data_IF_964856063774
#
_entry.id   IF_964856063774
#
_cell.length_a   1.000
_cell.length_b   1.000
_cell.length_c   1.000
_cell.angle_alpha   90.00
_cell.angle_beta   90.00
_cell.angle_gamma   90.00
#
_symmetry.space_group_name_H-M   'P 1'
#
loop_
_entity.id
_entity.type
_entity.pdbx_description
1 polymer ?
#
# COMPACT_ATOMS: atom_id res chain seq x y z
N UNK A 1 -6.24 9.39 -4.59
CA UNK A 1 -7.52 8.11 -4.98
C UNK A 1 -6.78 6.82 -4.53
N UNK A 2 -6.95 5.58 -5.17
CA UNK A 2 -6.41 4.21 -4.71
C UNK A 2 -5.32 4.08 -5.94
N UNK A 3 -5.36 4.51 -7.08
CA UNK A 3 -4.38 4.90 -7.85
C UNK A 3 -3.15 5.48 -7.97
N UNK A 4 -3.42 6.90 -7.18
CA UNK A 4 -2.04 8.10 -6.95
C UNK A 4 -1.86 7.32 -5.56
N UNK A 5 -2.10 6.49 -4.69
CA UNK A 5 -1.41 5.93 -3.50
C UNK A 5 -0.74 4.62 -3.94
N UNK A 6 -0.76 3.89 -4.93
CA UNK A 6 -0.13 2.96 -6.02
C UNK A 6 0.98 3.21 -6.61
N UNK A 7 0.91 4.65 -7.47
CA UNK A 7 1.86 5.29 -8.10
C UNK A 7 3.03 6.19 -7.27
N UNK A 8 2.66 6.96 -6.04
CA UNK A 8 3.16 7.12 -4.88
C UNK A 8 4.37 5.82 -4.48
N UNK A 9 4.04 4.67 -3.78
CA UNK A 9 4.68 3.01 -3.60
C UNK A 9 5.26 2.87 -4.95
N UNK A 10 4.87 3.08 -5.75
CA UNK A 10 6.17 2.60 -7.20
C UNK A 10 7.21 3.28 -6.53
N UNK A 11 6.85 4.78 -6.89
CA UNK A 11 7.89 5.91 -6.94
C UNK A 11 8.87 5.88 -5.74
N UNK A 12 8.12 5.69 -4.78
CA UNK A 12 9.21 5.46 -3.49
C UNK A 12 10.01 4.10 -3.64
N UNK A 13 9.35 2.90 -3.87
CA UNK A 13 10.03 1.42 -4.17
C UNK A 13 11.59 1.56 -5.53
N UNK A 14 11.30 2.47 -6.44
CA UNK A 14 11.87 2.95 -7.08
C UNK A 14 13.09 3.52 -6.84
N UNK A 15 13.36 4.39 -6.06
CA UNK A 15 14.21 5.10 -5.04
C UNK A 15 15.58 4.22 -4.65
N UNK A 16 15.02 2.45 -4.10
CA UNK A 16 15.70 1.83 -3.36
C UNK A 16 16.60 2.06 -2.43
N UNK A 17 15.93 3.12 -1.62
CA UNK A 17 16.00 4.30 -0.28
C UNK A 17 14.75 3.87 0.86
N UNK A 18 13.84 3.15 0.61
CA UNK A 18 12.96 2.46 1.43
C UNK A 18 13.48 1.70 2.71
N UNK A 19 13.68 2.35 4.11
CA UNK A 19 14.48 1.61 4.79
C UNK A 19 12.94 0.94 5.87
N UNK A 20 11.99 1.66 6.00
CA UNK A 20 11.46 1.01 7.04
C UNK A 20 10.16 1.53 6.54
N UNK A 21 8.99 0.28 6.92
CA UNK A 21 7.11 1.50 6.52
C UNK A 21 6.33 0.58 7.59
N UNK A 22 5.90 1.49 8.16
CA UNK A 22 4.71 1.19 8.99
C UNK A 22 3.31 1.32 8.37
N UNK A 23 1.79 0.00 8.30
CA UNK A 23 0.79 0.50 7.35
C UNK A 23 0.07 0.52 9.20
N UNK A 24 -0.66 1.74 9.16
CA UNK A 24 -2.03 1.81 10.37
C UNK A 24 -3.44 2.08 10.58
N UNK A 25 -4.04 2.47 11.37
CA UNK A 25 -4.94 2.66 10.92
C UNK A 25 -6.11 2.19 10.10
N UNK A 26 -5.62 0.54 10.02
CA UNK A 26 -6.63 -0.37 9.54
C UNK A 26 -7.96 -1.00 10.30
N UNK A 27 -9.09 -0.62 10.52
CA UNK A 27 -10.18 -0.95 11.67
C UNK A 27 -11.34 -2.13 11.01
N UNK A 28 -10.76 -3.15 11.55
CA UNK A 28 -11.40 -4.06 10.88
C UNK A 28 -13.34 -4.08 11.48
N UNK A 29 -13.72 -3.14 12.57
CA UNK A 29 -15.13 -3.55 12.62
C UNK A 29 -15.71 -2.40 12.01
N UNK A 30 -15.03 -1.32 11.30
CA UNK A 30 -15.51 -0.49 10.55
C UNK A 30 -14.96 -0.53 8.72
N UNK A 31 -14.61 -2.25 9.11
CA UNK A 31 -14.49 -2.42 7.34
C UNK A 31 -15.41 -3.41 6.94
N UNK A 32 -15.68 -2.95 5.33
CA UNK A 32 -16.31 -3.85 4.63
C UNK A 32 -15.93 -5.04 3.93
N UNK A 33 -16.31 -6.08 4.90
CA UNK A 33 -15.67 -7.24 3.79
C UNK A 33 -13.94 -6.96 3.62
N UNK A 34 -13.35 -7.05 4.45
CA UNK A 34 -11.68 -6.30 4.57
C UNK A 34 -10.99 -5.88 3.80
N UNK A 35 -12.20 -5.24 3.12
CA UNK A 35 -11.62 -3.61 1.75
C UNK A 35 -10.57 -2.68 2.00
N UNK A 36 -10.87 -2.40 3.18
CA UNK A 36 -9.12 -1.32 3.79
C UNK A 36 -8.29 -2.10 4.45
N UNK A 37 -7.84 -3.52 5.27
CA UNK A 37 -7.24 -4.21 4.61
C UNK A 37 -6.29 -4.52 3.57
N UNK A 38 -7.26 -5.05 2.51
CA UNK A 38 -7.49 -5.53 1.21
C UNK A 38 -6.38 -4.45 0.46
N UNK A 39 -6.45 -2.92 0.62
CA UNK A 39 -6.02 -2.01 0.12
C UNK A 39 -4.80 -1.60 1.00
N UNK A 40 -4.59 -1.86 1.88
CA UNK A 40 -3.23 -1.40 2.47
C UNK A 40 -2.78 -2.81 2.09
N UNK A 41 -2.88 -3.55 2.03
CA UNK A 41 -1.94 -4.69 1.86
C UNK A 41 -1.68 -4.96 -0.03
N UNK A 42 -2.20 -3.94 -0.48
CA UNK A 42 -1.94 -3.88 -2.24
C UNK A 42 -0.68 -2.80 -2.01
N UNK A 43 -1.00 -1.81 -1.34
CA UNK A 43 -0.21 -0.89 -1.12
C UNK A 43 0.99 -1.08 -0.45
N UNK A 44 1.14 -1.56 0.25
CA UNK A 44 2.33 -2.75 1.17
C UNK A 44 3.29 -3.22 -0.05
N UNK A 45 2.65 -3.92 -1.25
CA UNK A 45 3.13 -4.53 -2.08
C UNK A 45 3.40 -3.89 -3.18
N UNK A 46 2.92 -2.74 -3.54
CA UNK A 46 3.49 -1.67 -4.37
C UNK A 46 4.70 -0.99 -3.70
N UNK A 47 4.75 -1.40 -2.38
CA UNK A 47 5.92 0.12 -1.72
C UNK A 47 6.95 -1.51 -1.81
N UNK A 48 6.92 -2.78 -1.95
CA UNK A 48 7.84 -3.68 -2.00
C UNK A 48 8.52 -4.03 -3.24
N UNK A 49 8.03 -3.29 -4.63
CA UNK A 49 8.45 -3.72 -5.51
C UNK A 49 7.36 -4.22 -6.25
N UNK A 50 6.00 -4.70 -6.06
CA UNK A 50 5.14 -5.06 -6.99
C UNK A 50 4.98 -3.84 -7.71
N UNK A 51 4.99 -4.20 -9.61
CA UNK A 51 4.03 -3.07 -10.25
C UNK A 51 2.98 -4.33 -10.31
N UNK A 52 2.27 -3.01 -11.14
CA UNK A 52 1.09 -3.59 -11.92
C UNK A 52 1.11 -4.00 -13.27
N UNK A 53 2.05 -3.36 -14.21
CA UNK A 53 2.85 -3.22 -15.47
C UNK A 53 2.84 -5.07 -15.88
#
# INVERSE_FOLDING_TARGET
>A
TLREAHLLMELIAETNCLASLDMAEVNPILDNRNQTANIAKALLESALGKVIF
#
